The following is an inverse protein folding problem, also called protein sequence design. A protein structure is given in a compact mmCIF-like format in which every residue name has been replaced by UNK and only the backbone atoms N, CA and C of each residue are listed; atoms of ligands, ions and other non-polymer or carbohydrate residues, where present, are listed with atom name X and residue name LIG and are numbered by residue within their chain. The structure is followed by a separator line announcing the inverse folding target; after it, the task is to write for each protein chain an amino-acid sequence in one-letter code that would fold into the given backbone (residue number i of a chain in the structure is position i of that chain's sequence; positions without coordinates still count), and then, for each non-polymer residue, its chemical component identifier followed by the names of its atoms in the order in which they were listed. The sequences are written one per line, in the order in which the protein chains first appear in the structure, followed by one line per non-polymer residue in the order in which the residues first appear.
data_IF_468938060899
#
_entry.id   IF_468938060899
#
_cell.length_a   1.000
_cell.length_b   1.000
_cell.length_c   1.000
_cell.angle_alpha   90.00
_cell.angle_beta   90.00
_cell.angle_gamma   90.00
#
_symmetry.space_group_name_H-M   'P 1'
#
loop_
_entity.id
_entity.type
_entity.pdbx_description
1 polymer ?
#
# COMPACT_ATOMS: atom_id res chain seq x y z
N UNK A 1 -17.42 40.53 31.50
CA UNK A 1 -16.15 40.31 30.18
C UNK A 1 -15.44 39.45 29.96
N UNK A 2 -14.25 39.49 31.00
CA UNK A 2 -13.02 39.01 31.15
C UNK A 2 -13.43 37.29 31.54
N UNK A 3 -14.35 36.92 32.11
CA UNK A 3 -14.74 35.35 32.52
C UNK A 3 -15.66 35.04 30.86
N UNK A 4 -16.12 35.53 29.86
CA UNK A 4 -16.48 35.75 28.72
C UNK A 4 -14.99 35.32 27.66
N UNK A 5 -14.50 36.26 27.99
CA UNK A 5 -13.39 35.74 27.04
C UNK A 5 -11.99 34.24 27.51
N UNK A 6 -12.14 34.29 28.69
CA UNK A 6 -11.45 32.93 28.74
C UNK A 6 -12.22 31.92 28.51
N UNK A 7 -13.53 31.92 28.66
CA UNK A 7 -14.65 30.85 28.07
C UNK A 7 -14.50 30.45 26.35
N UNK A 8 -14.21 31.67 25.94
CA UNK A 8 -14.00 31.42 24.40
C UNK A 8 -12.80 31.42 23.97
N UNK A 9 -11.93 31.37 24.93
CA UNK A 9 -10.39 30.78 24.26
C UNK A 9 -9.98 29.63 24.85
N UNK A 10 -10.71 29.01 26.00
CA UNK A 10 -10.62 27.66 26.22
C UNK A 10 -11.38 26.54 24.99
N UNK A 11 -12.73 27.18 24.63
CA UNK A 11 -13.15 26.11 23.23
C UNK A 11 -12.87 26.23 22.28
N UNK A 12 -11.71 27.64 21.32
CA UNK A 12 -10.84 27.35 20.49
C UNK A 12 -9.39 26.71 20.60
N UNK A 13 -8.69 26.46 21.63
CA UNK A 13 -8.12 25.69 22.25
C UNK A 13 -8.23 24.24 22.35
N UNK A 14 -9.63 24.13 22.70
CA UNK A 14 -10.10 22.43 22.87
C UNK A 14 -10.67 22.07 21.70
N UNK A 15 -11.30 23.27 20.81
CA UNK A 15 -11.60 22.89 18.88
C UNK A 15 -10.35 22.65 18.77
N UNK A 16 -9.13 23.21 18.45
CA UNK A 16 -8.10 22.87 17.77
C UNK A 16 -7.38 21.61 18.16
N UNK A 17 -7.11 21.07 19.15
CA UNK A 17 -6.62 20.37 20.06
C UNK A 17 -7.59 18.77 19.34
N UNK A 18 -8.67 18.67 19.47
CA UNK A 18 -9.41 18.24 18.70
C UNK A 18 -8.84 17.68 17.12
N UNK A 19 -8.85 18.62 16.25
CA UNK A 19 -8.47 18.85 15.04
C UNK A 19 -7.03 18.14 14.99
N UNK A 20 -6.12 18.72 15.84
CA UNK A 20 -5.09 18.30 15.76
C UNK A 20 -4.81 16.83 16.37
N UNK A 21 -5.62 16.13 16.90
CA UNK A 21 -5.59 14.82 16.87
C UNK A 21 -6.21 14.22 15.86
N UNK A 22 -7.18 14.58 15.44
CA UNK A 22 -7.84 13.86 13.88
C UNK A 22 -6.79 13.74 12.57
N UNK A 23 -5.95 14.75 12.55
CA UNK A 23 -4.71 14.58 11.45
C UNK A 23 -3.48 13.15 11.88
N UNK A 24 -4.09 12.00 11.88
CA UNK A 24 -3.53 10.60 12.00
C UNK A 24 -3.20 10.74 10.47
N UNK A 25 -1.33 10.01 10.49
CA UNK A 25 -1.11 10.02 9.29
C UNK A 25 -1.45 8.89 8.48
N UNK A 26 -2.53 9.22 7.29
CA UNK A 26 -3.07 8.18 6.24
C UNK A 26 -1.88 7.62 5.47
N UNK A 27 -1.57 6.69 6.18
CA UNK A 27 -0.45 5.48 5.47
C UNK A 27 -0.63 5.18 4.08
N UNK A 28 -0.29 5.56 2.92
CA UNK A 28 -0.87 5.39 1.85
C UNK A 28 -0.52 3.80 1.75
N UNK A 29 -1.00 3.04 1.24
CA UNK A 29 -1.06 1.51 0.65
C UNK A 29 -0.58 1.24 -0.34
N UNK A 30 0.47 0.60 -0.85
CA UNK A 30 0.65 0.85 -2.04
C UNK A 30 0.49 -0.44 -3.00
N UNK A 31 -0.16 -0.62 -4.14
CA UNK A 31 -0.79 -1.62 -4.63
C UNK A 31 0.26 -1.93 -5.35
N UNK A 32 0.64 -3.53 -5.12
CA UNK A 32 1.43 -4.49 -5.61
C UNK A 32 1.00 -5.67 -6.83
N UNK A 33 1.82 -5.27 -7.93
CA UNK A 33 1.39 -6.04 -8.72
C UNK A 33 2.21 -7.63 -8.75
N UNK A 34 1.31 -8.66 -9.06
CA UNK A 34 2.16 -9.98 -9.16
C UNK A 34 2.54 -10.62 -10.55
N UNK A 35 3.80 -10.47 -11.07
CA UNK A 35 4.38 -11.11 -12.32
C UNK A 35 4.36 -12.51 -12.11
N UNK A 36 3.37 -14.07 -13.19
CA UNK A 36 4.08 -14.95 -13.07
C UNK A 36 3.95 -15.86 -14.15
N UNK A 37 4.80 -16.99 -14.97
CA UNK A 37 5.14 -17.48 -15.91
C UNK A 37 4.24 -18.17 -15.95
N UNK A 38 3.78 -18.38 -16.85
CA UNK A 38 2.21 -19.72 -17.28
C UNK A 38 2.97 -20.70 -18.00
N UNK A 39 4.41 -20.72 -17.85
CA UNK A 39 4.93 -22.50 -18.31
C UNK A 39 5.30 -22.87 -16.47
N UNK A 40 6.75 -21.92 -16.02
CA UNK A 40 7.08 -22.87 -14.76
C UNK A 40 6.52 -22.14 -13.39
N UNK A 41 5.59 -21.71 -13.16
CA UNK A 41 4.54 -20.84 -12.07
C UNK A 41 5.50 -19.77 -11.46
N UNK A 42 6.86 -19.61 -12.13
CA UNK A 42 7.73 -18.85 -10.96
C UNK A 42 7.03 -17.46 -11.20
N UNK A 43 7.00 -16.90 -10.24
CA UNK A 43 6.61 -15.46 -10.04
C UNK A 43 7.48 -14.57 -9.27
N UNK A 44 7.37 -13.13 -9.72
CA UNK A 44 7.68 -11.84 -8.86
C UNK A 44 6.49 -11.03 -8.35
N UNK A 45 7.29 -9.93 -7.49
CA UNK A 45 6.51 -8.91 -7.23
C UNK A 45 7.11 -7.48 -7.37
N UNK A 46 6.45 -6.93 -7.60
CA UNK A 46 6.67 -4.94 -7.73
C UNK A 46 5.81 -4.31 -7.25
N UNK A 47 6.32 -2.95 -7.15
CA UNK A 47 5.11 -1.95 -6.46
C UNK A 47 4.41 -2.08 -8.22
N UNK A 48 3.15 -1.50 -7.63
CA UNK A 48 2.30 -0.76 -8.83
C UNK A 48 2.56 0.06 -9.97
N UNK A 49 2.82 0.28 -11.17
CA UNK A 49 2.87 0.71 -12.17
C UNK A 49 1.70 1.58 -12.99
N UNK A 50 1.55 2.44 -13.51
CA UNK A 50 0.76 3.27 -14.27
C UNK A 50 0.81 2.70 -15.56
N UNK A 51 -0.41 1.93 -15.73
CA UNK A 51 -0.69 0.91 -17.33
C UNK A 51 -0.35 -0.81 -16.69
N UNK A 52 -0.37 -0.80 -15.26
CA UNK A 52 -0.40 -2.32 -15.24
C UNK A 52 -1.64 -2.23 -15.37
N UNK A 53 -2.30 -3.83 -16.03
CA UNK A 53 -3.70 -4.63 -15.73
C UNK A 53 -3.11 -6.15 -15.66
N UNK A 54 -4.24 -7.01 -15.76
CA UNK A 54 -4.00 -8.37 -15.41
C UNK A 54 -4.34 -8.91 -16.36
N UNK A 55 -3.77 -9.86 -17.06
CA UNK A 55 -2.89 -10.43 -18.45
C UNK A 55 -2.66 -10.21 -19.15
N UNK A 56 -1.67 -8.52 -18.71
CA UNK A 56 -0.73 -7.87 -19.47
C UNK A 56 0.44 -8.92 -19.64
N UNK A 57 0.71 -8.63 -20.70
CA UNK A 57 2.39 -9.72 -21.43
C UNK A 57 3.38 -8.87 -20.63
N UNK A 58 4.84 -9.66 -19.91
CA UNK A 58 5.67 -9.07 -19.41
C UNK A 58 6.86 -9.50 -20.10
N UNK A 59 6.84 -9.80 -20.78
CA UNK A 59 7.76 -10.54 -21.79
C UNK A 59 8.48 -12.13 -21.78
N UNK A 60 9.57 -12.61 -21.43
CA UNK A 60 9.97 -13.61 -21.35
C UNK A 60 10.25 -14.20 -20.18
N UNK A 61 9.99 -15.22 -19.57
CA UNK A 61 10.93 -15.96 -18.20
C UNK A 61 12.17 -15.95 -18.04
N UNK A 62 12.95 -15.43 -17.23
CA UNK A 62 13.95 -15.63 -17.13
C UNK A 62 14.82 -17.26 -17.04
N UNK A 63 14.13 -17.94 -16.23
CA UNK A 63 14.07 -19.19 -16.15
C UNK A 63 13.70 -20.36 -17.28
N UNK A 64 12.74 -20.51 -18.05
CA UNK A 64 12.51 -21.21 -18.76
C UNK A 64 11.89 -20.60 -20.39
N UNK A 65 11.87 -19.26 -20.77
CA UNK A 65 11.95 -18.73 -22.05
C UNK A 65 10.20 -18.69 -21.86
N UNK A 66 9.32 -18.92 -21.20
CA UNK A 66 7.51 -18.70 -21.28
C UNK A 66 7.63 -17.54 -20.95
N UNK A 67 6.15 -17.41 -21.67
CA UNK A 67 5.21 -16.00 -21.34
C UNK A 67 5.11 -15.95 -19.92
N UNK A 68 5.85 -14.67 -19.51
CA UNK A 68 5.06 -14.12 -17.83
C UNK A 68 4.24 -13.18 -18.57
N UNK A 69 3.21 -13.08 -17.37
CA UNK A 69 2.17 -11.97 -17.35
C UNK A 69 1.53 -11.66 -15.87
N UNK A 70 1.21 -10.32 -15.71
CA UNK A 70 0.43 -9.98 -14.43
C UNK A 70 -1.05 -10.68 -14.53
N UNK A 71 -0.37 -11.53 -13.31
CA UNK A 71 -1.41 -12.42 -12.71
C UNK A 71 -2.86 -11.60 -11.91
N UNK A 72 -2.11 -10.72 -10.56
CA UNK A 72 -2.74 -10.23 -10.04
C UNK A 72 -2.04 -8.98 -9.69
N UNK A 73 -2.91 -7.98 -9.27
CA UNK A 73 -2.88 -6.95 -9.13
C UNK A 73 -3.36 -6.27 -7.45
N UNK A 74 -3.48 -6.31 -6.16
CA UNK A 74 -3.84 -6.05 -5.20
C UNK A 74 -2.81 -5.37 -3.87
N UNK A 75 -3.71 -4.43 -2.99
CA UNK A 75 -2.70 -4.53 -1.41
C UNK A 75 -2.74 -5.42 -0.75
N UNK A 76 -1.29 -4.99 -0.25
CA UNK A 76 -0.86 -6.08 0.68
C UNK A 76 -1.24 -5.48 1.86
N UNK A 77 -1.54 -6.55 2.83
CA UNK A 77 -1.91 -6.78 4.11
C UNK A 77 -1.32 -5.76 5.13
N UNK A 78 -2.27 -5.06 5.94
CA UNK A 78 -1.17 -4.45 6.92
C UNK A 78 -0.11 -4.85 7.88
N UNK A 79 0.98 -4.64 8.10
CA UNK A 79 1.63 -4.91 8.49
C UNK A 79 1.46 -3.95 10.18
N UNK A 80 1.71 -5.04 11.15
CA UNK A 80 1.71 -4.16 12.18
C UNK A 80 2.72 -3.36 12.77
N UNK A 81 3.54 -2.87 11.89
CA UNK A 81 4.91 -2.50 11.83
C UNK A 81 4.99 -2.03 11.06
N UNK A 82 4.76 0.07 11.32
CA UNK A 82 4.78 1.18 10.05
C UNK A 82 5.61 0.95 9.10
N UNK A 83 6.65 0.16 8.52
CA UNK A 83 7.31 -0.01 7.59
C UNK A 83 6.78 -0.31 6.21
N UNK A 84 6.13 0.02 5.47
CA UNK A 84 5.90 -0.61 4.10
C UNK A 84 6.76 -1.14 3.23
N UNK A 85 8.02 -1.61 3.52
CA UNK A 85 8.95 -2.31 2.88
C UNK A 85 8.87 -3.45 2.17
N UNK A 86 8.62 -4.02 1.20
CA UNK A 86 8.29 -4.83 0.32
C UNK A 86 8.98 -6.16 1.09
N UNK A 87 8.48 -6.88 2.82
CA UNK A 87 8.88 -7.82 2.80
C UNK A 87 8.28 -9.12 2.10
N UNK A 88 9.23 -9.74 0.76
CA UNK A 88 9.29 -10.64 -0.24
C UNK A 88 9.35 -12.03 0.50
N UNK A 89 8.81 -12.26 1.78
CA UNK A 89 9.76 -13.97 2.37
C UNK A 89 8.82 -14.96 2.43
N UNK A 90 7.64 -14.45 2.83
CA UNK A 90 6.32 -15.59 3.52
C UNK A 90 5.54 -15.71 2.56
N UNK A 91 5.05 -14.97 1.57
CA UNK A 91 3.93 -15.60 0.44
C UNK A 91 4.48 -16.46 -0.68
N UNK A 92 4.84 -17.70 -0.37
CA UNK A 92 5.68 -18.58 -1.76
C UNK A 92 5.82 -19.58 -1.66
N UNK A 93 4.41 -20.02 -0.80
CA UNK A 93 3.49 -21.09 -0.69
C UNK A 93 2.39 -21.47 -0.60
N UNK A 94 2.07 -21.76 -2.10
CA UNK A 94 0.88 -22.84 -2.08
C UNK A 94 0.88 -23.74 -3.75
#
# INVERSE_FOLDING_TARGET
MIALILFFTIIMIFTQFIIYRRTGITHTIQPITKITCQNCKHSEKRLFQTGDYVFKNQGSCLKCGGKMVIEAIYLPPKTKNGSNTIHTDKYQHS
#
